data_IF_196455430561
#
_entry.id   IF_196455430561
#
_cell.length_a   1.000
_cell.length_b   1.000
_cell.length_c   1.000
_cell.angle_alpha   90.00
_cell.angle_beta   90.00
_cell.angle_gamma   90.00
#
_symmetry.space_group_name_H-M   'P 1'
#
loop_
_entity.id
_entity.type
_entity.pdbx_description
1 polymer ?
#
# COMPACT_ATOMS: atom_id res chain seq x y z
N UNK A 1 12.39 6.44 -10.48
CA UNK A 1 12.98 6.86 -8.92
C UNK A 1 12.26 5.77 -8.44
N UNK A 2 12.70 5.18 -7.21
CA UNK A 2 11.47 3.90 -6.17
C UNK A 2 11.05 4.64 -4.95
N UNK A 3 9.99 4.67 -5.14
CA UNK A 3 9.05 5.23 -3.87
C UNK A 3 8.35 3.78 -2.90
N UNK A 4 7.85 4.68 -1.83
CA UNK A 4 7.11 4.06 -0.63
C UNK A 4 5.83 4.53 -0.64
N UNK A 5 4.67 4.03 -0.99
CA UNK A 5 3.48 4.60 -0.31
C UNK A 5 2.67 3.71 0.22
N UNK A 6 2.13 4.71 1.02
CA UNK A 6 0.64 4.13 2.04
C UNK A 6 -0.06 4.85 2.43
N UNK A 7 -1.50 4.30 2.80
CA UNK A 7 -2.59 4.66 3.10
C UNK A 7 -2.37 5.77 4.34
N UNK A 8 -2.65 6.87 4.36
CA UNK A 8 -2.10 8.08 5.52
C UNK A 8 -3.92 7.92 6.18
N UNK A 9 -4.27 7.11 6.81
CA UNK A 9 -5.40 7.05 7.27
C UNK A 9 -5.30 8.59 8.39
N UNK A 10 -4.64 9.45 9.30
CA UNK A 10 -4.74 10.86 9.77
C UNK A 10 -4.95 11.94 8.93
N UNK A 11 -4.82 11.76 7.93
CA UNK A 11 -5.43 13.14 6.81
C UNK A 11 -6.58 13.35 6.54
N UNK A 12 -7.11 14.62 6.55
CA UNK A 12 -8.28 15.22 6.50
C UNK A 12 -8.55 16.09 5.11
N UNK A 13 -9.01 15.32 3.61
CA UNK A 13 -8.95 14.46 3.58
C UNK A 13 -8.12 13.26 3.66
N UNK A 14 -8.70 11.96 3.81
CA UNK A 14 -7.27 10.78 3.59
C UNK A 14 -6.41 10.73 2.11
N UNK A 15 -5.71 10.36 2.27
CA UNK A 15 -4.56 10.64 1.07
C UNK A 15 -3.56 9.25 1.19
N UNK A 16 -2.72 9.13 -0.09
CA UNK A 16 -1.85 8.22 0.02
C UNK A 16 -0.67 9.29 0.42
N UNK A 17 0.40 8.63 1.03
CA UNK A 17 1.57 9.38 1.67
C UNK A 17 2.76 8.60 0.36
N UNK A 18 3.72 9.65 -0.75
CA UNK A 18 4.61 9.23 -1.22
C UNK A 18 5.89 9.54 -0.44
N UNK A 19 6.33 8.04 0.07
CA UNK A 19 7.87 8.52 0.36
C UNK A 19 9.00 8.73 -0.61
N UNK A 20 10.09 9.76 -0.78
CA UNK A 20 11.26 8.94 -1.46
C UNK A 20 12.35 9.58 -0.66
N UNK A 21 13.68 8.28 -0.70
CA UNK A 21 14.57 8.34 0.31
C UNK A 21 14.21 8.69 1.62
N UNK A 22 13.26 7.52 1.97
CA UNK A 22 12.70 7.57 3.43
C UNK A 22 11.70 8.33 4.14
N UNK A 23 11.68 9.93 3.33
CA UNK A 23 10.83 11.19 3.53
C UNK A 23 9.81 11.13 2.86
N UNK A 24 8.10 11.50 3.77
CA UNK A 24 6.92 12.05 3.11
C UNK A 24 7.55 13.18 1.94
N UNK A 25 6.88 13.09 1.00
CA UNK A 25 7.40 13.93 -0.33
C UNK A 25 6.09 14.57 -0.67
N UNK A 26 5.39 14.32 -0.65
CA UNK A 26 3.59 14.46 -1.03
C UNK A 26 2.92 13.75 -0.69
N UNK A 27 1.22 14.20 -0.60
CA UNK A 27 -0.08 13.66 -0.53
C UNK A 27 -0.45 13.52 -1.66
N UNK A 28 -1.36 12.54 -1.96
CA UNK A 28 -1.27 12.26 -3.57
C UNK A 28 -3.12 10.97 -3.31
N UNK A 29 -3.89 12.14 -3.65
CA UNK A 29 -5.50 11.13 -3.87
C UNK A 29 -5.09 9.71 -4.58
N UNK A 30 -4.87 9.32 -5.52
CA UNK A 30 -4.55 8.78 -6.47
C UNK A 30 -2.90 8.47 -6.51
N UNK A 31 -2.29 7.29 -7.27
CA UNK A 31 -1.11 6.80 -8.13
C UNK A 31 -1.08 5.43 -8.45
N UNK A 32 -0.23 5.00 -9.46
CA UNK A 32 0.10 3.79 -9.99
C UNK A 32 1.17 3.80 -9.83
N UNK A 33 2.21 2.12 -9.65
CA UNK A 33 3.24 2.35 -9.24
C UNK A 33 3.77 0.46 -10.48
N UNK A 34 4.66 0.57 -10.91
CA UNK A 34 5.40 -0.34 -11.74
C UNK A 34 6.29 -0.96 -10.58
N UNK A 35 6.44 -2.10 -11.00
CA UNK A 35 7.84 -3.84 -10.28
C UNK A 35 7.40 -3.13 -8.68
N UNK A 36 5.89 -3.71 -8.69
CA UNK A 36 5.39 -3.14 -7.06
C UNK A 36 6.31 -4.20 -6.17
N UNK A 37 6.93 -4.13 -4.57
CA UNK A 37 6.49 -5.19 -4.08
C UNK A 37 5.88 -4.68 -2.69
N UNK A 38 5.30 -5.44 -2.03
CA UNK A 38 4.70 -4.74 -0.58
C UNK A 38 5.17 -5.43 0.22
N UNK A 39 5.88 -4.36 1.37
CA UNK A 39 6.41 -4.27 2.28
C UNK A 39 5.61 -4.33 3.55
N UNK A 40 6.15 -5.41 4.56
CA UNK A 40 5.15 -5.63 5.78
C UNK A 40 6.23 -5.42 6.88
N UNK A 41 6.46 -4.88 8.19
CA UNK A 41 7.27 -4.97 9.09
C UNK A 41 6.44 -5.97 10.12
N UNK A 42 7.23 -6.99 10.34
CA UNK A 42 6.35 -7.65 11.55
C UNK A 42 6.62 -7.29 12.68
N UNK A 43 8.07 -6.85 13.42
CA UNK A 43 7.44 -5.86 14.46
C UNK A 43 6.96 -4.78 15.08
N UNK A 44 6.90 -4.32 13.60
CA UNK A 44 5.57 -2.89 13.75
C UNK A 44 4.01 -3.16 13.73
N UNK A 45 4.11 -4.86 13.09
CA UNK A 45 2.86 -4.92 13.28
C UNK A 45 2.25 -5.85 14.64
N UNK A 46 3.31 -6.90 15.10
CA UNK A 46 2.85 -6.78 16.50
C UNK A 46 2.85 -5.82 17.91
N UNK A 47 3.58 -4.76 17.19
CA UNK A 47 3.59 -3.77 18.04
C UNK A 47 1.98 -2.73 17.82
N UNK A 48 1.60 -2.72 16.62
CA UNK A 48 0.08 -2.05 16.76
C UNK A 48 -0.52 -3.27 16.92
N UNK A 49 -0.63 -4.48 16.69
CA UNK A 49 -1.80 -5.39 17.67
C UNK A 49 -1.38 -5.18 18.95
N UNK A 50 -0.53 -5.40 19.65
CA UNK A 50 -0.32 -5.28 21.52
C UNK A 50 -0.77 -4.21 21.79
N UNK A 51 -0.77 -2.90 21.23
CA UNK A 51 -0.77 -1.65 21.70
C UNK A 51 -2.43 -1.53 20.90
N UNK A 52 -2.90 -2.05 20.36
CA UNK A 52 -4.80 -1.48 19.79
C UNK A 52 -4.26 -0.75 18.99
N UNK A 53 -2.88 0.14 18.54
CA UNK A 53 -2.90 1.52 18.30
C UNK A 53 -2.58 1.13 16.62
N UNK A 54 -2.85 2.13 15.54
CA UNK A 54 -2.90 1.96 14.44
C UNK A 54 -1.12 2.94 14.30
N UNK A 55 0.00 2.07 13.47
CA UNK A 55 1.53 3.08 13.08
C UNK A 55 1.29 2.36 11.70
N UNK A 56 2.44 3.12 11.08
CA UNK A 56 2.68 2.86 9.72
C UNK A 56 3.77 1.56 9.75
N UNK A 57 3.75 0.46 9.22
CA UNK A 57 3.69 -0.54 9.55
C UNK A 57 4.04 -1.34 8.18
N UNK A 58 3.69 -0.96 7.49
CA UNK A 58 3.25 -1.84 5.60
C UNK A 58 3.48 -0.64 4.76
N UNK A 59 4.17 -0.56 3.58
CA UNK A 59 4.02 0.25 2.22
C UNK A 59 4.17 -0.80 0.90
N UNK A 60 3.96 -0.18 0.12
CA UNK A 60 4.11 -0.63 -1.52
C UNK A 60 5.20 0.07 -2.03
N UNK A 61 6.39 -0.43 -2.45
CA UNK A 61 7.13 -0.16 -3.03
C UNK A 61 7.65 0.09 -4.85
N UNK A 62 7.67 0.41 -4.90
CA UNK A 62 7.50 0.75 -7.10
C UNK A 62 8.13 1.83 -7.25
N UNK A 63 8.28 2.03 -8.55
CA UNK A 63 8.14 3.24 -9.72
C UNK A 63 7.13 3.93 -9.93
N UNK A 64 6.95 5.71 -10.02
CA UNK A 64 5.42 6.10 -10.31
C UNK A 64 5.00 5.77 -11.84
N UNK A 65 4.31 5.65 -12.31
CA UNK A 65 3.88 5.48 -13.49
C UNK A 65 2.21 6.50 -13.84
N UNK A 66 2.40 6.62 -15.53
CA UNK A 66 1.11 6.75 -15.38
C UNK A 66 0.18 5.38 -16.13
N UNK A 67 -0.93 5.33 -15.76
CA UNK A 67 -1.20 3.83 -16.70
C UNK A 67 -2.66 3.90 -16.90
N UNK A 68 -3.60 3.48 -17.53
CA UNK A 68 -4.70 3.34 -17.32
C UNK A 68 -5.06 1.71 -16.54
N UNK A 69 -5.96 2.03 -15.67
CA UNK A 69 -6.57 0.77 -14.85
C UNK A 69 -6.62 -0.28 -15.80
N UNK A 70 -6.50 -1.52 -15.32
CA UNK A 70 -6.46 -2.43 -16.44
C UNK A 70 -7.58 -3.62 -15.68
N UNK A 71 -8.49 -3.85 -17.08
CA UNK A 71 -9.14 -5.47 -16.26
C UNK A 71 -9.22 -6.34 -15.45
N UNK A 72 -7.84 -6.79 -15.47
CA UNK A 72 -7.60 -7.88 -14.79
C UNK A 72 -7.13 -7.46 -13.21
N UNK A 73 -7.12 -6.21 -12.77
CA UNK A 73 -6.28 -6.39 -11.50
C UNK A 73 -7.57 -6.52 -10.59
N UNK A 74 -6.73 -7.11 -9.35
CA UNK A 74 -7.40 -7.76 -8.54
C UNK A 74 -6.97 -6.73 -7.02
N UNK A 75 -8.34 -6.98 -6.25
CA UNK A 75 -8.04 -6.21 -4.90
C UNK A 75 -6.76 -6.75 -4.00
N UNK A 76 -5.91 -5.56 -3.49
CA UNK A 76 -5.45 -6.34 -2.80
C UNK A 76 -5.74 -5.57 -1.27
N UNK A 77 -5.55 -5.99 -0.28
CA UNK A 77 -5.57 -5.52 0.98
C UNK A 77 -4.50 -5.69 2.57
N UNK A 78 -4.70 -4.77 3.21
CA UNK A 78 -3.88 -5.29 4.21
C UNK A 78 -5.09 -4.89 5.67
N UNK A 79 -5.00 -5.44 6.52
CA UNK A 79 -5.30 -4.98 7.56
C UNK A 79 -4.19 -5.92 8.67
N UNK A 80 -3.14 -4.88 9.87
CA UNK A 80 -2.50 -4.58 10.47
C UNK A 80 -2.99 -5.60 11.89
N UNK A 81 -4.12 -5.76 12.10
CA UNK A 81 -5.14 -6.32 13.15
C UNK A 81 -5.40 -7.73 13.10
N UNK A 82 -5.65 -8.24 11.62
CA UNK A 82 -5.43 -9.78 10.91
C UNK A 82 -4.75 -9.94 10.99
N UNK A 83 -3.81 -9.66 9.82
CA UNK A 83 -2.47 -10.45 9.35
C UNK A 83 -1.16 -9.72 9.09
N UNK A 84 -0.01 -10.11 9.44
CA UNK A 84 1.35 -9.61 8.69
C UNK A 84 1.61 -9.50 7.33
N UNK A 85 0.43 -9.61 6.31
CA UNK A 85 0.31 -9.62 5.14
C UNK A 85 -0.69 -9.00 4.04
N UNK A 86 -0.18 -8.76 3.43
CA UNK A 86 -1.09 -8.30 2.04
C UNK A 86 -2.00 -9.28 1.19
N UNK A 87 -3.10 -8.90 1.03
CA UNK A 87 -3.91 -10.47 0.43
C UNK A 87 -4.80 -10.17 -0.65
N UNK A 88 -5.37 -11.15 -0.90
CA UNK A 88 -6.60 -10.76 -2.05
C UNK A 88 -7.86 -11.36 -1.19
N UNK A 89 -8.82 -10.93 -1.60
CA UNK A 89 -10.23 -11.20 -1.17
C UNK A 89 -10.34 -12.66 -0.59
N UNK A 90 -9.51 -13.81 -1.35
CA UNK A 90 -9.41 -15.32 -0.73
C UNK A 90 -8.59 -15.55 0.37
N UNK A 91 -7.90 -14.52 0.81
CA UNK A 91 -6.65 -14.43 1.68
C UNK A 91 -5.33 -14.93 1.27
N UNK A 92 -5.00 -15.42 -0.01
CA UNK A 92 -3.77 -15.44 -0.87
C UNK A 92 -3.07 -14.29 -0.55
N UNK A 93 -1.92 -14.56 -0.35
CA UNK A 93 -0.50 -13.73 -0.21
C UNK A 93 0.13 -13.03 -0.79
N UNK A 94 0.05 -11.63 -1.34
CA UNK A 94 0.54 -10.78 -2.32
C UNK A 94 1.81 -10.04 -2.09
N UNK A 95 3.52 -10.55 -2.74
CA UNK A 95 4.58 -10.06 -2.51
C UNK A 95 5.05 -9.63 -3.20
N UNK A 96 4.31 -9.23 -4.07
CA UNK A 96 4.95 -8.59 -5.75
C UNK A 96 3.47 -8.59 -6.69
N UNK A 97 3.60 -7.34 -7.29
CA UNK A 97 2.77 -6.88 -8.57
C UNK A 97 3.85 -6.35 -9.80
N UNK A 98 3.02 -6.27 -11.01
CA UNK A 98 4.39 -6.05 -11.93
C UNK A 98 3.25 -4.10 -12.33
N UNK A 99 1.97 -4.17 -11.58
CA UNK A 99 1.00 -3.06 -11.55
C UNK A 99 0.21 -3.05 -9.97
N UNK A 100 0.84 -1.74 -9.80
CA UNK A 100 -0.45 -1.96 -8.73
C UNK A 100 -1.40 0.04 -8.57
N UNK A 101 -2.70 0.16 -8.70
CA UNK A 101 -3.01 1.47 -8.71
C UNK A 101 -3.68 1.44 -7.21
N UNK A 102 -3.38 2.83 -6.73
CA UNK A 102 -4.20 3.26 -5.62
C UNK A 102 -4.83 4.54 -5.89
N UNK A 103 -6.34 4.25 -5.64
CA UNK A 103 -7.05 5.31 -5.78
C UNK A 103 -7.44 6.08 -5.10
N UNK A 104 -8.29 6.84 -5.28
CA UNK A 104 -8.92 8.17 -4.62
C UNK A 104 -10.07 7.35 -3.29
N UNK A 105 -10.95 6.46 -3.54
CA UNK A 105 -11.86 5.96 -2.76
C UNK A 105 -10.87 5.24 -1.46
N UNK A 106 -9.25 5.02 -1.80
CA UNK A 106 -8.22 4.13 -1.06
C UNK A 106 -8.23 2.79 -1.42
N UNK A 107 -9.15 2.47 -2.34
CA UNK A 107 -8.36 1.36 -2.26
C UNK A 107 -6.97 1.13 -2.95
N UNK A 108 -6.71 -0.60 -3.39
CA UNK A 108 -5.25 -0.56 -3.88
C UNK A 108 -5.68 -1.93 -4.69
N UNK A 109 -5.36 -2.05 -6.37
CA UNK A 109 -5.43 -3.17 -7.23
C UNK A 109 -4.47 -3.25 -7.71
N UNK A 110 -4.38 -4.78 -8.34
CA UNK A 110 -2.63 -5.30 -8.48
C UNK A 110 -2.85 -5.81 -9.59
N UNK A 111 -2.13 -6.36 -10.60
CA UNK A 111 -1.61 -6.72 -11.87
C UNK A 111 -0.92 -7.70 -11.23
N UNK A 112 -1.28 -9.02 -10.79
CA UNK A 112 0.02 -9.71 -10.12
C UNK A 112 0.56 -10.48 -11.36
#
# INVERSE_FOLDING_TARGET
MLVDVYLNRRLQPRAWSVREGGRVSRHVPAIALMDVVFIVHPAAVARVQRLGQRAVCAYARGVPIEAPRYPAAVRVSFDPFEAAAFTLDDGTTVLRASLVHFLEDRSCWAVL
#
